data_IF_316884561094
#
_entry.id   IF_316884561094
#
_cell.length_a   1.000
_cell.length_b   1.000
_cell.length_c   1.000
_cell.angle_alpha   90.00
_cell.angle_beta   90.00
_cell.angle_gamma   90.00
#
_symmetry.space_group_name_H-M   'P 1'
#
loop_
_entity.id
_entity.type
_entity.pdbx_description
1 polymer ?
#
# COMPACT_ATOMS: atom_id res chain seq x y z
N UNK A 1 -81.81 74.04 -65.43
CA UNK A 1 -81.13 74.19 -66.47
C UNK A 1 -79.52 73.61 -66.18
N UNK A 2 -78.45 73.71 -66.73
CA UNK A 2 -77.08 73.17 -66.06
C UNK A 2 -77.46 71.34 -65.69
N UNK A 3 -76.00 70.97 -66.08
CA UNK A 3 -75.67 69.53 -65.98
C UNK A 3 -74.41 69.51 -65.00
N UNK A 4 -74.04 68.09 -64.86
CA UNK A 4 -72.69 67.64 -64.68
C UNK A 4 -72.29 67.87 -62.81
N UNK A 5 -71.58 66.67 -62.74
CA UNK A 5 -71.60 65.61 -62.60
C UNK A 5 -70.75 64.76 -61.16
N UNK A 6 -70.76 63.60 -60.85
CA UNK A 6 -69.75 62.44 -60.18
C UNK A 6 -68.29 63.12 -59.52
N UNK A 7 -67.87 63.18 -58.36
CA UNK A 7 -67.24 61.75 -57.69
C UNK A 7 -67.44 61.80 -56.55
N UNK A 8 -67.66 60.22 -56.12
CA UNK A 8 -67.49 60.24 -54.57
C UNK A 8 -66.10 59.47 -54.40
N UNK A 9 -65.41 60.55 -52.97
CA UNK A 9 -63.97 60.53 -52.72
C UNK A 9 -64.50 59.28 -51.43
N UNK A 10 -63.83 58.23 -51.12
CA UNK A 10 -63.69 57.51 -49.77
C UNK A 10 -62.32 58.15 -49.55
N UNK A 11 -61.85 58.37 -48.11
CA UNK A 11 -60.57 58.59 -47.44
C UNK A 11 -60.04 56.83 -47.00
N UNK A 12 -59.39 56.67 -47.53
CA UNK A 12 -57.99 55.81 -47.61
C UNK A 12 -57.04 56.16 -46.54
N UNK A 13 -56.73 55.39 -44.84
CA UNK A 13 -55.60 56.04 -44.12
C UNK A 13 -54.50 55.05 -44.89
N UNK A 14 -53.66 55.76 -44.43
CA UNK A 14 -52.47 55.63 -45.18
C UNK A 14 -51.64 54.66 -43.85
N UNK A 15 -51.80 53.53 -43.69
CA UNK A 15 -50.46 52.51 -42.84
C UNK A 15 -49.33 52.12 -43.44
N UNK A 16 -48.57 52.73 -42.78
CA UNK A 16 -47.31 53.16 -43.95
C UNK A 16 -46.07 51.64 -43.46
N UNK A 17 -47.31 50.81 -43.58
CA UNK A 17 -46.64 49.24 -43.36
C UNK A 17 -44.89 49.43 -44.17
N UNK A 18 -43.74 49.22 -43.99
CA UNK A 18 -42.26 48.95 -44.55
C UNK A 18 -42.29 47.52 -45.20
N UNK A 19 -43.00 46.80 -45.41
CA UNK A 19 -43.39 44.89 -45.60
C UNK A 19 -41.77 44.90 -46.61
N UNK A 20 -40.52 44.50 -45.61
CA UNK A 20 -39.32 44.08 -45.67
C UNK A 20 -39.63 42.38 -46.21
N UNK A 21 -40.21 42.74 -47.17
CA UNK A 21 -40.33 41.20 -47.87
C UNK A 21 -39.40 40.67 -48.56
N UNK A 22 -38.18 40.09 -47.83
CA UNK A 22 -37.31 39.07 -48.54
C UNK A 22 -37.20 37.54 -48.27
N UNK A 23 -37.38 36.72 -49.05
CA UNK A 23 -37.64 35.66 -48.71
C UNK A 23 -36.59 34.96 -48.53
N UNK A 24 -36.72 33.93 -47.74
CA UNK A 24 -35.63 32.62 -47.49
C UNK A 24 -34.69 32.19 -48.25
N UNK A 25 -33.48 32.30 -48.68
CA UNK A 25 -33.40 32.09 -49.60
C UNK A 25 -32.75 30.38 -49.24
N UNK A 26 -33.19 29.03 -49.97
CA UNK A 26 -32.76 27.86 -50.45
C UNK A 26 -31.94 27.62 -51.63
N UNK A 27 -30.93 27.70 -52.09
CA UNK A 27 -29.52 27.60 -52.98
C UNK A 27 -28.74 26.14 -52.96
N UNK A 28 -29.34 25.36 -53.76
CA UNK A 28 -28.50 24.51 -54.00
C UNK A 28 -27.59 24.76 -55.69
N UNK A 29 -26.14 24.83 -55.67
CA UNK A 29 -25.65 24.68 -56.43
C UNK A 29 -25.09 23.59 -57.35
N UNK A 30 -25.87 22.57 -57.39
CA UNK A 30 -25.24 21.42 -57.94
C UNK A 30 -24.29 20.56 -57.60
N UNK A 31 -23.21 21.11 -56.63
CA UNK A 31 -21.85 20.77 -56.45
C UNK A 31 -22.08 20.29 -55.05
N UNK A 32 -23.45 19.51 -54.42
CA UNK A 32 -23.21 19.35 -52.87
C UNK A 32 -23.71 20.43 -51.82
N UNK A 33 -23.72 21.51 -52.30
CA UNK A 33 -24.14 22.34 -51.32
C UNK A 33 -25.51 23.13 -51.15
N UNK A 34 -25.79 23.10 -49.62
CA UNK A 34 -27.20 23.78 -49.60
C UNK A 34 -26.86 24.83 -48.75
N UNK A 35 -27.28 25.93 -49.17
CA UNK A 35 -27.19 26.99 -48.58
C UNK A 35 -28.74 27.67 -47.66
N UNK A 36 -28.41 28.15 -47.13
CA UNK A 36 -29.94 28.60 -46.16
C UNK A 36 -29.79 30.24 -45.42
N UNK A 37 -30.37 30.89 -45.81
CA UNK A 37 -30.13 32.47 -45.18
C UNK A 37 -31.49 33.17 -44.14
N UNK A 38 -30.96 33.73 -43.91
CA UNK A 38 -32.09 34.30 -42.81
C UNK A 38 -31.74 35.80 -42.43
N UNK A 39 -32.22 36.64 -43.33
CA UNK A 39 -31.58 37.78 -42.53
C UNK A 39 -31.51 38.85 -41.69
N UNK A 40 -32.84 39.13 -40.49
CA UNK A 40 -32.71 39.38 -39.34
C UNK A 40 -31.88 38.66 -38.06
N UNK A 41 -30.62 38.28 -38.20
CA UNK A 41 -30.13 37.50 -37.62
C UNK A 41 -28.36 38.14 -37.11
N UNK A 42 -27.98 39.15 -37.52
CA UNK A 42 -26.85 40.09 -37.43
C UNK A 42 -25.52 39.46 -38.05
N UNK A 43 -24.56 39.47 -37.37
CA UNK A 43 -23.03 39.22 -38.14
C UNK A 43 -23.10 37.13 -37.89
N UNK A 44 -23.78 36.43 -38.79
CA UNK A 44 -23.22 35.32 -38.82
C UNK A 44 -23.94 34.13 -39.73
N UNK A 45 -23.51 33.65 -40.74
CA UNK A 45 -24.60 32.72 -41.36
C UNK A 45 -23.87 31.76 -42.86
N UNK A 46 -22.50 30.91 -42.36
CA UNK A 46 -22.46 29.76 -43.01
C UNK A 46 -22.46 28.70 -41.60
N UNK A 47 -22.75 27.76 -41.44
CA UNK A 47 -23.05 26.04 -40.79
C UNK A 47 -22.34 25.16 -40.98
N UNK A 48 -22.54 25.05 -42.54
CA UNK A 48 -21.69 23.95 -43.41
C UNK A 48 -20.92 24.38 -44.49
N UNK A 49 -19.68 24.17 -44.84
CA UNK A 49 -19.00 24.66 -45.90
C UNK A 49 -18.22 23.46 -46.29
N UNK A 50 -17.92 23.00 -47.49
CA UNK A 50 -17.07 22.25 -48.18
C UNK A 50 -15.38 22.96 -48.65
N UNK A 51 -14.30 22.11 -48.38
CA UNK A 51 -13.44 22.53 -48.68
C UNK A 51 -12.54 21.87 -49.37
N UNK A 52 -11.29 22.29 -50.61
CA UNK A 52 -10.80 21.42 -51.27
C UNK A 52 -10.52 20.13 -51.05
N UNK A 53 -11.16 19.39 -51.78
CA UNK A 53 -11.13 17.73 -51.49
C UNK A 53 -12.38 17.11 -51.00
N UNK A 54 -13.48 17.49 -50.99
CA UNK A 54 -15.11 17.21 -50.60
C UNK A 54 -14.89 17.10 -48.80
N UNK A 55 -14.59 17.74 -47.92
CA UNK A 55 -14.45 17.83 -47.01
C UNK A 55 -15.13 18.69 -46.29
N UNK A 56 -15.97 18.37 -44.87
CA UNK A 56 -16.79 19.44 -44.54
C UNK A 56 -16.36 19.86 -43.29
N UNK A 57 -16.17 21.70 -43.68
CA UNK A 57 -15.30 22.22 -42.35
C UNK A 57 -16.16 23.12 -41.85
N UNK A 58 -15.89 23.78 -40.84
CA UNK A 58 -16.81 24.21 -39.51
C UNK A 58 -15.89 25.53 -39.24
N UNK A 59 -15.99 26.89 -39.37
CA UNK A 59 -15.72 27.77 -38.79
C UNK A 59 -14.35 28.09 -40.21
N UNK A 60 -14.43 27.97 -41.22
CA UNK A 60 -13.25 28.24 -41.98
C UNK A 60 -12.92 29.71 -41.96
N UNK A 61 -11.65 29.76 -42.09
CA UNK A 61 -10.59 31.23 -42.60
C UNK A 61 -10.65 31.91 -41.14
N UNK A 62 -11.76 31.46 -39.94
CA UNK A 62 -11.71 31.97 -38.99
C UNK A 62 -12.41 33.78 -39.02
N UNK A 63 -13.16 33.79 -39.58
CA UNK A 63 -14.71 34.95 -39.83
C UNK A 63 -15.31 34.88 -39.13
N UNK A 64 -15.76 34.32 -37.70
CA UNK A 64 -16.11 34.21 -36.75
C UNK A 64 -15.34 34.38 -34.70
N UNK A 65 -15.95 35.61 -34.68
CA UNK A 65 -15.18 35.93 -33.30
C UNK A 65 -15.92 34.90 -32.34
N UNK A 66 -15.58 34.16 -31.74
CA UNK A 66 -16.41 33.37 -30.48
C UNK A 66 -16.42 31.82 -31.61
N UNK A 67 -16.49 31.25 -32.20
CA UNK A 67 -16.39 30.20 -33.20
C UNK A 67 -17.24 29.37 -33.16
N UNK A 68 -17.71 28.47 -34.22
CA UNK A 68 -18.52 27.59 -34.22
C UNK A 68 -18.99 27.28 -33.03
N UNK A 69 -20.09 27.26 -32.36
CA UNK A 69 -20.47 26.54 -31.11
C UNK A 69 -21.49 25.60 -32.05
N UNK A 70 -20.51 24.33 -32.03
CA UNK A 70 -21.35 23.38 -32.48
C UNK A 70 -22.02 22.96 -30.90
N UNK A 71 -23.04 21.62 -30.85
CA UNK A 71 -23.66 21.29 -29.09
C UNK A 71 -22.62 20.99 -28.39
N UNK A 72 -22.32 20.38 -27.45
CA UNK A 72 -22.18 19.87 -26.43
C UNK A 72 -20.30 18.57 -26.87
N UNK A 73 -20.93 17.92 -28.04
CA UNK A 73 -19.97 16.88 -28.59
C UNK A 73 -19.43 17.79 -30.40
N UNK A 74 -18.18 17.33 -30.90
CA UNK A 74 -17.89 16.96 -31.85
C UNK A 74 -17.09 15.65 -32.21
N UNK A 75 -17.31 14.50 -33.10
CA UNK A 75 -17.20 13.40 -32.96
C UNK A 75 -16.27 12.43 -34.45
N UNK A 76 -13.81 12.30 -34.71
CA UNK A 76 -13.01 12.25 -35.77
C UNK A 76 -12.28 10.93 -36.19
N UNK A 77 -12.79 9.95 -35.48
CA UNK A 77 -12.55 8.73 -35.33
C UNK A 77 -11.06 8.23 -36.65
N UNK A 78 -10.67 7.51 -37.66
CA UNK A 78 -10.56 6.52 -37.26
C UNK A 78 -8.82 6.29 -38.45
N UNK A 79 -9.19 6.81 -39.68
CA UNK A 79 -8.03 7.17 -40.75
C UNK A 79 -7.83 8.46 -40.24
N UNK A 80 -8.53 9.74 -39.66
CA UNK A 80 -8.60 10.78 -39.19
C UNK A 80 -9.99 11.25 -39.46
N UNK A 81 -10.97 10.93 -40.02
CA UNK A 81 -12.31 10.91 -40.65
C UNK A 81 -13.62 9.76 -39.16
N UNK A 82 -14.38 10.19 -39.03
CA UNK A 82 -15.34 10.32 -37.70
C UNK A 82 -15.66 8.56 -38.41
N UNK A 83 -15.41 7.51 -39.37
CA UNK A 83 -15.86 6.10 -39.41
C UNK A 83 -15.41 4.92 -38.42
N UNK A 84 -16.62 4.50 -38.44
CA UNK A 84 -16.49 3.32 -37.51
C UNK A 84 -15.98 2.33 -37.45
N UNK A 85 -15.15 1.75 -38.00
CA UNK A 85 -14.46 0.78 -38.85
C UNK A 85 -12.64 0.30 -38.28
N UNK A 86 -11.88 1.46 -37.94
CA UNK A 86 -10.59 1.81 -37.31
C UNK A 86 -10.48 1.66 -36.43
N UNK A 87 -10.88 2.26 -35.23
CA UNK A 87 -10.88 1.56 -34.16
C UNK A 87 -9.85 2.63 -33.19
N UNK A 88 -9.39 3.76 -33.68
CA UNK A 88 -8.19 4.48 -33.08
C UNK A 88 -8.95 5.39 -31.57
N UNK A 89 -10.01 6.29 -32.19
CA UNK A 89 -10.62 6.79 -30.99
C UNK A 89 -12.27 6.81 -31.10
N UNK A 90 -13.25 6.35 -30.11
CA UNK A 90 -14.73 6.08 -29.96
C UNK A 90 -15.26 6.35 -28.64
N UNK A 91 -16.04 7.96 -29.09
CA UNK A 91 -17.02 8.34 -28.34
C UNK A 91 -18.07 7.51 -27.91
N UNK A 92 -18.50 6.39 -27.24
CA UNK A 92 -19.46 5.54 -27.44
C UNK A 92 -20.81 6.77 -26.73
N UNK A 93 -21.75 7.20 -27.65
CA UNK A 93 -22.76 8.13 -26.82
C UNK A 93 -23.36 7.70 -26.73
N UNK A 94 -24.55 6.03 -26.77
CA UNK A 94 -25.18 5.20 -25.87
C UNK A 94 -24.87 5.04 -24.87
N UNK A 95 -23.22 5.38 -24.39
CA UNK A 95 -23.38 4.89 -22.51
C UNK A 95 -21.99 6.19 -21.99
N UNK A 96 -21.69 6.83 -22.82
CA UNK A 96 -20.31 7.77 -22.57
C UNK A 96 -19.30 7.11 -22.47
N UNK A 97 -18.88 6.15 -23.18
CA UNK A 97 -17.74 5.44 -22.88
C UNK A 97 -16.57 6.28 -23.90
N UNK A 98 -15.34 6.24 -23.28
CA UNK A 98 -14.28 6.58 -24.51
C UNK A 98 -13.59 5.49 -24.72
N UNK A 99 -13.08 4.82 -26.03
CA UNK A 99 -12.55 3.92 -26.33
C UNK A 99 -10.59 4.64 -27.14
N UNK A 100 -10.08 4.09 -26.81
CA UNK A 100 -8.87 4.14 -27.82
C UNK A 100 -8.15 3.02 -27.85
N UNK A 101 -8.18 3.13 -29.57
CA UNK A 101 -7.38 1.43 -30.08
C UNK A 101 -7.97 0.46 -29.93
N UNK A 102 -9.58 0.65 -29.10
CA UNK A 102 -10.83 -0.12 -29.30
C UNK A 102 -12.23 0.47 -29.96
N UNK A 103 -12.68 -0.15 -30.93
CA UNK A 103 -14.18 0.26 -31.40
C UNK A 103 -15.35 0.01 -30.47
N UNK A 104 -14.97 -0.75 -29.34
CA UNK A 104 -16.43 -1.00 -29.01
C UNK A 104 -15.77 -1.74 -27.06
N UNK A 105 -15.81 0.02 -26.61
CA UNK A 105 -15.25 0.75 -25.35
C UNK A 105 -16.55 -0.20 -24.21
N UNK A 106 -16.01 -1.31 -22.74
CA UNK A 106 -16.72 -1.85 -21.65
C UNK A 106 -16.79 -0.46 -20.80
N UNK A 107 -15.93 -0.27 -20.38
CA UNK A 107 -15.75 0.98 -19.92
C UNK A 107 -15.85 2.39 -19.76
N UNK A 108 -15.37 2.87 -19.24
CA UNK A 108 -15.97 4.11 -19.36
C UNK A 108 -14.29 5.07 -19.61
N UNK A 109 -13.08 4.51 -19.74
CA UNK A 109 -12.33 4.91 -20.49
C UNK A 109 -11.50 3.55 -20.47
N UNK A 110 -11.08 2.78 -21.71
CA UNK A 110 -10.75 1.92 -22.29
C UNK A 110 -9.82 2.24 -23.37
N UNK A 111 -8.24 1.78 -23.20
CA UNK A 111 -7.42 1.73 -23.98
C UNK A 111 -6.28 0.50 -24.26
N UNK A 112 -6.46 0.50 -25.21
CA UNK A 112 -5.71 -0.76 -25.93
C UNK A 112 -4.49 -0.32 -26.28
N UNK A 113 -3.65 -0.10 -25.40
CA UNK A 113 -1.93 0.22 -25.51
C UNK A 113 -1.00 0.42 -24.37
N UNK A 114 -0.32 1.43 -24.49
CA UNK A 114 0.39 1.74 -23.30
C UNK A 114 0.10 3.01 -23.53
N UNK A 115 -0.04 3.64 -21.85
CA UNK A 115 -0.33 5.20 -21.86
C UNK A 115 0.96 6.12 -21.29
N UNK A 116 1.36 6.63 -22.04
CA UNK A 116 2.46 7.46 -21.39
C UNK A 116 2.07 8.62 -21.05
N UNK A 117 2.09 9.06 -19.70
CA UNK A 117 1.27 10.20 -19.20
C UNK A 117 2.95 10.58 -18.57
N UNK A 118 3.11 12.06 -18.28
CA UNK A 118 3.82 12.82 -17.00
C UNK A 118 3.66 12.89 -15.61
N UNK A 119 2.25 12.51 -15.44
CA UNK A 119 1.68 12.15 -14.04
C UNK A 119 0.70 11.34 -14.59
N UNK A 120 0.59 10.24 -13.83
CA UNK A 120 -0.72 9.51 -14.07
C UNK A 120 -1.61 9.21 -12.90
N UNK A 121 -2.78 9.87 -12.73
CA UNK A 121 -3.96 10.04 -11.16
C UNK A 121 -4.80 8.73 -11.66
N UNK A 122 -5.40 8.05 -11.12
CA UNK A 122 -6.79 7.16 -11.59
C UNK A 122 -7.00 6.52 -10.15
N UNK A 123 -8.76 7.20 -9.56
CA UNK A 123 -9.34 6.95 -8.51
C UNK A 123 -10.85 7.56 -9.16
N UNK A 124 -11.68 6.97 -8.35
CA UNK A 124 -12.90 7.77 -8.01
C UNK A 124 -13.08 9.08 -7.05
N UNK A 125 -14.52 10.06 -7.77
CA UNK A 125 -14.06 11.29 -6.99
C UNK A 125 -15.75 11.25 -6.63
N UNK A 126 -16.24 11.07 -5.47
CA UNK A 126 -17.17 11.21 -4.92
C UNK A 126 -17.35 12.73 -4.23
N UNK A 127 -18.48 13.82 -4.19
CA UNK A 127 -18.22 15.02 -4.41
C UNK A 127 -17.93 15.71 -2.51
N UNK A 128 -17.44 15.28 -1.57
CA UNK A 128 -17.17 15.13 -0.36
C UNK A 128 -15.62 15.40 0.31
N UNK A 129 -15.11 14.37 -0.36
CA UNK A 129 -13.76 14.77 0.54
C UNK A 129 -12.33 14.81 -0.51
N UNK A 130 -10.99 15.17 -0.10
CA UNK A 130 -9.91 16.01 -1.07
C UNK A 130 -9.29 14.80 -1.67
N UNK A 131 -9.14 14.71 -2.79
CA UNK A 131 -8.15 13.84 -3.71
C UNK A 131 -7.19 14.20 -3.35
N UNK A 132 -5.88 13.07 -3.21
CA UNK A 132 -4.81 13.25 -3.09
C UNK A 132 -3.64 12.24 -3.83
N UNK A 133 -2.91 12.38 -4.81
CA UNK A 133 -1.98 11.99 -5.63
C UNK A 133 -1.94 9.74 -5.33
N UNK A 134 -1.16 9.94 -6.19
CA UNK A 134 -0.42 9.51 -8.04
C UNK A 134 0.01 8.44 -8.66
N UNK A 135 -0.81 7.44 -7.97
CA UNK A 135 -0.82 6.41 -8.87
C UNK A 135 -2.07 5.46 -8.51
N UNK A 136 -2.27 4.15 -9.52
CA UNK A 136 -3.82 3.88 -9.15
C UNK A 136 -3.55 2.68 -8.31
N UNK A 137 -4.79 3.15 -7.27
CA UNK A 137 -5.48 2.33 -6.19
C UNK A 137 -6.58 2.11 -6.69
N UNK A 138 -7.14 0.76 -6.98
CA UNK A 138 -8.46 0.04 -7.74
C UNK A 138 -9.45 0.21 -6.28
N UNK A 139 -10.48 1.01 -6.26
CA UNK A 139 -11.91 0.69 -5.59
C UNK A 139 -11.99 -0.20 -5.19
N UNK A 140 -12.40 -1.10 -3.87
CA UNK A 140 -12.74 -1.45 -3.00
C UNK A 140 -13.49 -0.72 -2.64
N UNK A 141 -14.26 -0.83 -1.83
CA UNK A 141 -15.24 0.65 -1.41
C UNK A 141 -14.55 1.35 -0.23
N UNK A 142 -13.44 0.58 -0.27
CA UNK A 142 -12.83 1.01 0.92
C UNK A 142 -11.04 1.70 0.77
N UNK A 143 -10.79 1.74 -0.86
CA UNK A 143 -9.88 2.46 -0.98
C UNK A 143 -8.46 2.32 -1.22
N UNK A 144 -8.22 0.56 -1.16
CA UNK A 144 -7.29 0.00 -1.06
C UNK A 144 -6.23 0.06 -2.13
N UNK A 145 -4.96 -0.05 -1.81
CA UNK A 145 -3.45 -0.10 -2.74
C UNK A 145 -3.26 -1.11 -3.00
N UNK A 146 -2.79 -2.02 -4.41
CA UNK A 146 -2.56 -3.07 -4.83
C UNK A 146 -1.03 -2.85 -5.56
N UNK A 147 0.05 -3.67 -5.22
CA UNK A 147 1.45 -2.85 -5.82
C UNK A 147 1.20 -4.87 -6.33
N UNK A 148 1.36 -5.54 -7.49
CA UNK A 148 1.51 -6.99 -7.60
C UNK A 148 2.24 -7.37 -8.94
N UNK A 149 2.64 -8.84 -9.21
CA UNK A 149 2.68 -9.29 -9.44
C UNK A 149 1.83 -10.69 -10.10
N UNK A 150 0.88 -10.53 -11.41
CA UNK A 150 -0.10 -11.50 -11.68
C UNK A 150 -1.54 -11.89 -10.28
N UNK A 151 -1.88 -10.80 -9.68
CA UNK A 151 -2.63 -10.49 -8.85
C UNK A 151 -3.67 -9.45 -8.69
N UNK A 152 -4.91 -8.74 -8.83
CA UNK A 152 -5.90 -7.92 -8.83
C UNK A 152 -6.96 -7.93 -7.62
N UNK A 153 -7.87 -7.11 -7.43
CA UNK A 153 -8.91 -7.24 -6.93
C UNK A 153 -10.26 -7.18 -7.53
N UNK A 154 -10.88 -8.41 -7.31
CA UNK A 154 -12.13 -8.61 -7.97
C UNK A 154 -13.46 -7.34 -7.56
N UNK A 155 -14.64 -7.71 -8.04
CA UNK A 155 -15.79 -6.45 -7.77
C UNK A 155 -16.41 -7.05 -5.92
N UNK A 156 -15.85 -7.78 -5.43
CA UNK A 156 -16.53 -8.05 -4.27
C UNK A 156 -14.79 -8.17 -3.25
N UNK A 157 -14.21 -7.24 -3.40
CA UNK A 157 -12.68 -7.09 -2.83
C UNK A 157 -12.01 -7.92 -2.62
N UNK A 158 -12.39 -9.57 -3.04
CA UNK A 158 -11.38 -10.74 -2.92
C UNK A 158 -10.23 -10.57 -3.78
N UNK A 159 -9.21 -10.62 -2.95
CA UNK A 159 -8.01 -10.76 -4.05
C UNK A 159 -7.61 -11.86 -4.75
N UNK A 160 -7.57 -11.61 -6.13
CA UNK A 160 -7.32 -12.92 -7.00
C UNK A 160 -6.37 -13.03 -7.98
N UNK A 161 -6.15 -14.06 -8.50
CA UNK A 161 -4.89 -13.76 -9.85
C UNK A 161 -5.54 -13.70 -11.34
N UNK A 162 -4.29 -12.82 -11.62
CA UNK A 162 -4.93 -12.52 -12.78
C UNK A 162 -4.87 -13.48 -14.20
N UNK A 163 -5.59 -13.49 -14.98
CA UNK A 163 -5.72 -14.05 -16.14
C UNK A 163 -4.77 -14.16 -17.34
N UNK A 164 -4.07 -15.23 -17.83
CA UNK A 164 -3.16 -15.30 -18.98
C UNK A 164 -1.69 -15.77 -18.93
N UNK A 165 -1.17 -16.03 -17.58
CA UNK A 165 -0.04 -17.17 -17.42
C UNK A 165 -0.38 -17.87 -16.92
N UNK A 166 -0.20 -19.15 -17.10
CA UNK A 166 -0.03 -20.95 -16.48
C UNK A 166 0.78 -21.28 -15.50
N UNK A 167 1.64 -19.77 -14.42
CA UNK A 167 1.95 -19.97 -12.86
C UNK A 167 2.02 -18.00 -12.45
N UNK A 168 1.97 -18.25 -11.48
CA UNK A 168 1.74 -17.32 -10.52
C UNK A 168 3.33 -17.28 -10.11
N UNK A 169 3.67 -15.40 -10.35
CA UNK A 169 4.96 -15.11 -9.71
C UNK A 169 5.08 -15.03 -8.45
N UNK A 170 3.36 -14.35 -7.53
CA UNK A 170 3.09 -14.61 -6.32
C UNK A 170 3.64 -13.49 -5.62
N UNK A 171 4.06 -11.66 -6.00
CA UNK A 171 4.53 -11.40 -4.97
C UNK A 171 3.78 -9.98 -5.30
N UNK A 172 3.48 -9.03 -3.89
CA UNK A 172 2.49 -8.44 -3.64
C UNK A 172 2.97 -7.55 -2.47
N UNK A 173 2.55 -6.09 -2.38
CA UNK A 173 2.40 -5.02 -0.97
C UNK A 173 1.26 -4.33 -1.55
N UNK A 174 0.66 -4.38 -0.56
CA UNK A 174 -1.14 -4.16 -0.18
C UNK A 174 -1.01 -3.10 1.09
N UNK A 175 -1.67 -2.27 0.81
CA UNK A 175 -2.30 -0.61 1.66
C UNK A 175 -3.16 -1.31 2.46
N UNK A 176 -3.77 -1.49 3.18
CA UNK A 176 -5.24 -2.06 2.93
C UNK A 176 -6.19 -0.68 3.40
N UNK A 177 -7.82 -0.85 2.65
CA UNK A 177 -8.09 0.57 2.95
C UNK A 177 -9.02 0.06 4.07
N UNK A 178 -9.66 1.03 4.25
CA UNK A 178 -10.93 1.57 5.56
C UNK A 178 -11.69 0.11 5.88
N UNK A 179 -11.88 -0.28 7.14
CA UNK A 179 -12.46 -1.54 7.31
C UNK A 179 -11.98 -2.79 6.98
N UNK A 180 -10.90 -2.93 6.12
CA UNK A 180 -9.94 -4.26 5.97
C UNK A 180 -9.08 -4.47 7.14
N UNK A 181 -8.46 -5.87 7.20
CA UNK A 181 -7.31 -6.50 7.71
C UNK A 181 -6.45 -5.73 7.68
N UNK A 182 -5.54 -5.62 8.70
CA UNK A 182 -4.69 -4.45 8.89
C UNK A 182 -4.67 -2.99 8.52
N UNK A 183 -5.71 -2.43 8.43
CA UNK A 183 -5.87 -1.27 8.03
C UNK A 183 -5.00 -0.49 8.68
N UNK A 184 -4.42 0.73 8.15
CA UNK A 184 -3.13 2.00 8.57
C UNK A 184 -1.78 1.02 8.20
N UNK A 185 -1.73 -0.40 7.84
CA UNK A 185 0.00 -1.13 7.61
C UNK A 185 -0.10 -1.29 6.50
N UNK A 186 0.90 -2.20 6.37
CA UNK A 186 1.48 -2.57 4.64
C UNK A 186 1.37 -3.77 5.14
N UNK A 187 0.96 -4.87 4.03
CA UNK A 187 0.90 -6.31 4.22
C UNK A 187 1.94 -6.91 2.60
N UNK A 188 2.76 -7.52 3.03
CA UNK A 188 3.58 -7.99 1.94
C UNK A 188 3.53 -9.63 2.01
N UNK A 189 3.44 -9.87 0.34
CA UNK A 189 2.97 -11.53 0.13
C UNK A 189 3.60 -11.79 -0.56
N UNK A 190 4.41 -13.61 -0.64
CA UNK A 190 5.30 -13.80 -1.32
C UNK A 190 5.10 -15.38 -1.39
N UNK A 191 5.41 -15.87 -2.34
CA UNK A 191 4.96 -17.32 -2.77
C UNK A 191 6.26 -17.58 -3.87
N UNK A 192 6.48 -19.55 -3.17
CA UNK A 192 7.20 -20.01 -4.87
C UNK A 192 6.43 -20.04 -5.95
N UNK A 193 6.85 -19.94 -7.16
CA UNK A 193 6.24 -20.36 -8.58
C UNK A 193 5.38 -21.39 -8.85
N UNK A 194 4.10 -21.23 -8.89
CA UNK A 194 3.49 -21.87 -8.58
C UNK A 194 2.23 -22.25 -10.04
N UNK A 195 1.78 -23.43 -10.38
CA UNK A 195 0.35 -23.61 -11.20
C UNK A 195 -0.97 -22.68 -10.51
N UNK A 196 -1.89 -22.06 -11.26
CA UNK A 196 -2.12 -21.67 -10.81
C UNK A 196 -3.78 -21.17 -12.14
N UNK A 197 -5.21 -21.37 -11.66
CA UNK A 197 -6.51 -21.39 -11.87
C UNK A 197 -6.37 -19.79 -12.35
N UNK A 198 -6.85 -19.50 -13.57
CA UNK A 198 -7.46 -17.66 -13.85
C UNK A 198 -8.32 -17.14 -12.87
N UNK A 199 -8.80 -16.35 -12.58
CA UNK A 199 -10.08 -15.55 -11.43
C UNK A 199 -10.18 -16.53 -9.91
N UNK A 200 -9.22 -17.16 -9.54
CA UNK A 200 -9.11 -18.21 -8.61
C UNK A 200 -8.82 -17.10 -7.72
N UNK A 201 -9.18 -17.50 -6.11
CA UNK A 201 -8.83 -16.56 -4.55
C UNK A 201 -7.78 -16.82 -4.91
N UNK A 202 -6.46 -15.95 -4.21
CA UNK A 202 -5.42 -15.98 -3.82
C UNK A 202 -5.34 -16.40 -1.92
N UNK A 203 -4.82 -17.16 -1.96
CA UNK A 203 -4.77 -17.72 -0.33
C UNK A 203 -3.50 -17.60 0.69
N UNK A 204 -2.53 -17.00 -0.56
CA UNK A 204 -1.29 -17.18 0.21
C UNK A 204 -0.88 -16.27 1.77
N UNK A 205 -0.21 -16.43 2.35
CA UNK A 205 0.08 -16.42 3.84
C UNK A 205 0.74 -14.80 3.45
N UNK A 206 0.46 -13.61 4.41
CA UNK A 206 1.33 -12.77 4.32
C UNK A 206 2.69 -13.15 4.60
N UNK A 207 4.18 -12.93 3.89
CA UNK A 207 5.51 -13.39 4.53
C UNK A 207 5.49 -12.03 5.17
N UNK A 208 5.78 -10.91 5.21
CA UNK A 208 5.38 -9.49 6.13
C UNK A 208 4.17 -8.81 6.25
N UNK A 209 4.46 -8.07 7.88
CA UNK A 209 3.29 -7.16 7.81
C UNK A 209 4.06 -6.24 8.73
N UNK A 210 3.86 -4.86 8.03
CA UNK A 210 4.05 -3.65 9.64
C UNK A 210 2.74 -3.27 9.43
N UNK A 211 2.36 -3.62 10.94
CA UNK A 211 0.68 -2.78 11.39
C UNK A 211 1.16 -1.67 11.70
N UNK A 212 -0.29 -0.95 11.31
CA UNK A 212 -1.06 0.50 11.94
C UNK A 212 -0.16 1.16 13.50
N UNK A 213 0.48 0.28 14.20
CA UNK A 213 1.36 0.75 15.53
C UNK A 213 2.56 0.52 14.68
N UNK A 214 3.34 0.50 13.44
CA UNK A 214 4.66 0.04 13.14
C UNK A 214 5.35 -0.81 14.05
N UNK A 215 4.65 -1.70 14.21
CA UNK A 215 5.60 -3.25 14.47
C UNK A 215 6.01 -3.88 13.07
N UNK A 216 6.65 -4.57 13.00
CA UNK A 216 7.32 -5.65 11.83
C UNK A 216 6.83 -7.14 12.53
N UNK A 217 5.80 -7.86 11.50
CA UNK A 217 5.57 -9.21 11.61
C UNK A 217 6.68 -10.05 10.74
N UNK A 218 7.17 -11.17 11.13
CA UNK A 218 7.78 -11.58 9.73
C UNK A 218 7.22 -13.27 9.43
N UNK A 219 6.20 -13.85 8.48
CA UNK A 219 5.78 -15.48 9.24
C UNK A 219 4.56 -14.92 10.41
N UNK A 220 3.79 -13.40 10.39
CA UNK A 220 3.18 -13.60 11.47
C UNK A 220 2.47 -12.04 11.08
N UNK A 221 1.32 -12.17 11.59
CA UNK A 221 0.22 -11.08 11.14
C UNK A 221 -0.25 -10.12 12.24
N UNK A 222 -0.02 -10.39 13.06
CA UNK A 222 -0.01 -10.12 14.63
C UNK A 222 1.52 -10.33 15.51
N UNK A 223 2.26 -8.83 15.36
CA UNK A 223 3.39 -9.02 15.81
C UNK A 223 3.22 -8.27 17.14
N UNK A 224 3.39 -8.67 18.11
CA UNK A 224 3.29 -8.14 19.68
C UNK A 224 4.23 -7.31 19.96
N UNK A 225 5.76 -7.59 19.43
CA UNK A 225 6.72 -6.62 20.17
C UNK A 225 7.24 -5.81 18.04
N UNK A 226 8.13 -4.68 18.71
CA UNK A 226 8.01 -3.92 17.27
C UNK A 226 9.38 -4.86 16.23
N UNK A 227 9.74 -5.85 16.37
CA UNK A 227 9.73 -7.12 15.35
C UNK A 227 9.36 -8.19 15.98
N UNK A 228 8.49 -9.00 15.22
CA UNK A 228 7.90 -10.40 15.86
C UNK A 228 8.43 -11.39 14.79
N UNK A 229 8.87 -12.22 15.34
CA UNK A 229 9.37 -13.32 14.01
C UNK A 229 8.81 -14.55 14.90
N UNK A 230 8.00 -15.17 13.46
CA UNK A 230 7.28 -16.58 13.73
C UNK A 230 8.55 -18.12 13.01
N UNK A 231 9.15 -17.66 13.24
CA UNK A 231 10.72 -18.83 13.02
C UNK A 231 12.39 -18.34 13.22
N UNK A 232 13.24 -18.97 12.44
CA UNK A 232 14.20 -18.66 13.02
C UNK A 232 15.02 -17.65 12.31
N UNK A 233 15.91 -16.77 13.16
CA UNK A 233 16.51 -15.63 13.06
C UNK A 233 18.11 -15.92 12.43
N UNK A 234 18.63 -16.10 11.43
CA UNK A 234 19.52 -16.27 10.90
C UNK A 234 20.77 -14.82 11.23
N UNK A 235 21.68 -14.46 12.42
CA UNK A 235 22.15 -13.56 12.18
C UNK A 235 23.99 -14.06 11.91
N UNK A 236 25.08 -12.71 11.55
CA UNK A 236 26.04 -13.38 12.02
C UNK A 236 27.06 -12.61 13.47
N UNK A 237 26.37 -11.37 13.94
CA UNK A 237 26.79 -10.96 14.97
C UNK A 237 24.87 -10.48 15.34
N UNK A 238 24.90 -10.63 16.49
CA UNK A 238 23.74 -9.63 17.17
C UNK A 238 24.24 -9.44 18.47
N UNK A 239 23.77 -7.59 18.97
CA UNK A 239 24.56 -7.03 19.84
C UNK A 239 23.00 -6.61 20.43
N UNK A 240 23.21 -6.93 21.86
CA UNK A 240 21.87 -6.15 22.65
C UNK A 240 22.32 -5.39 23.64
N UNK A 241 21.71 -4.23 23.91
CA UNK A 241 22.39 -3.15 24.71
C UNK A 241 21.00 -3.16 25.83
N UNK A 242 22.09 -3.76 27.03
CA UNK A 242 21.42 -3.62 28.12
C UNK A 242 22.37 -2.83 29.15
N UNK A 243 22.19 -2.29 30.00
CA UNK A 243 22.13 -1.66 31.31
C UNK A 243 22.52 -2.38 32.39
N UNK A 244 23.28 -1.89 33.47
CA UNK A 244 23.73 -2.20 34.39
C UNK A 244 24.03 -3.81 34.94
N UNK A 245 25.22 -4.23 34.46
CA UNK A 245 26.28 -5.42 33.90
C UNK A 245 26.55 -5.93 35.21
N UNK A 246 26.58 -7.42 35.90
CA UNK A 246 26.61 -7.19 36.64
C UNK A 246 27.85 -7.11 37.75
N UNK A 247 29.08 -6.91 37.55
CA UNK A 247 29.56 -6.00 37.94
C UNK A 247 29.90 -5.50 39.29
N UNK A 248 28.62 -5.51 39.78
CA UNK A 248 28.21 -5.10 41.10
C UNK A 248 28.50 -6.48 42.28
N UNK A 249 28.01 -7.76 42.44
CA UNK A 249 28.36 -8.89 42.15
C UNK A 249 30.21 -8.80 43.26
N UNK A 250 31.16 -8.21 42.45
CA UNK A 250 32.35 -7.74 43.38
C UNK A 250 32.31 -6.66 44.13
N UNK A 251 31.12 -6.10 44.41
CA UNK A 251 31.56 -4.44 45.39
C UNK A 251 31.39 -5.30 47.00
N UNK A 252 32.26 -4.56 47.66
CA UNK A 252 32.81 -4.97 49.43
C UNK A 252 31.31 -4.83 49.82
N UNK A 253 30.06 -4.34 49.44
CA UNK A 253 28.80 -4.35 50.19
C UNK A 253 27.82 -5.63 49.61
N UNK A 254 28.48 -6.44 49.10
CA UNK A 254 27.29 -7.49 47.86
C UNK A 254 27.27 -8.43 48.39
N UNK A 255 25.37 -9.09 49.19
CA UNK A 255 25.60 -10.00 49.92
C UNK A 255 25.43 -11.30 49.09
N UNK A 256 26.40 -11.91 48.77
CA UNK A 256 26.55 -13.14 48.40
C UNK A 256 26.03 -14.33 49.45
N UNK A 257 25.01 -14.92 49.02
CA UNK A 257 23.94 -16.48 49.36
C UNK A 257 24.96 -17.02 49.70
N UNK A 258 24.60 -17.71 51.01
CA UNK A 258 25.13 -19.14 51.43
C UNK A 258 24.85 -19.79 50.47
N UNK A 259 25.75 -21.11 50.32
CA UNK A 259 25.37 -22.37 49.58
C UNK A 259 24.15 -23.02 50.29
N UNK A 260 24.61 -23.29 51.14
CA UNK A 260 23.51 -23.73 52.23
C UNK A 260 21.98 -23.38 52.21
N UNK A 261 21.63 -22.31 51.71
CA UNK A 261 20.53 -20.99 51.74
C UNK A 261 20.02 -21.59 50.36
N UNK A 262 21.23 -21.41 49.20
CA UNK A 262 20.79 -21.89 47.94
C UNK A 262 20.59 -23.26 47.60
N UNK A 263 21.35 -23.87 48.32
CA UNK A 263 20.61 -25.46 48.31
C UNK A 263 19.19 -25.98 48.88
N UNK A 264 18.98 -25.43 49.64
CA UNK A 264 17.02 -25.43 50.05
C UNK A 264 16.38 -24.62 49.01
N UNK A 265 16.75 -23.63 48.23
CA UNK A 265 16.07 -22.82 47.44
C UNK A 265 15.88 -23.84 46.13
N UNK A 266 17.26 -24.66 45.66
CA UNK A 266 16.71 -25.45 44.75
C UNK A 266 16.18 -26.77 44.86
N UNK A 267 16.23 -27.27 46.32
CA UNK A 267 15.76 -28.36 46.88
C UNK A 267 13.66 -27.83 46.58
N UNK A 268 13.48 -26.99 46.67
CA UNK A 268 11.78 -26.46 46.52
C UNK A 268 12.08 -26.03 45.20
N UNK A 269 12.53 -24.97 44.59
CA UNK A 269 11.68 -24.39 43.04
C UNK A 269 12.23 -25.37 41.82
N UNK A 270 13.24 -26.27 42.54
CA UNK A 270 14.35 -26.94 41.09
C UNK A 270 14.53 -26.00 39.95
N UNK A 271 15.43 -24.57 40.39
CA UNK A 271 16.02 -23.67 39.71
C UNK A 271 16.76 -23.35 40.59
N UNK A 272 17.81 -22.45 39.72
CA UNK A 272 18.45 -21.07 41.08
C UNK A 272 17.60 -19.76 41.35
N UNK A 273 18.14 -19.21 42.45
CA UNK A 273 17.37 -18.06 42.35
C UNK A 273 17.92 -16.92 41.60
N UNK A 274 17.14 -16.38 40.95
CA UNK A 274 16.74 -15.17 40.11
C UNK A 274 16.77 -15.56 38.89
N UNK A 275 17.29 -16.70 38.56
CA UNK A 275 16.70 -17.55 37.03
C UNK A 275 15.39 -18.17 36.84
N UNK A 276 14.60 -17.67 36.03
CA UNK A 276 13.66 -18.24 35.88
C UNK A 276 13.24 -19.42 35.51
N UNK A 277 11.74 -19.92 36.06
CA UNK A 277 11.61 -21.70 35.87
C UNK A 277 11.37 -21.54 34.33
N UNK A 278 11.28 -22.98 34.11
CA UNK A 278 10.83 -23.52 32.86
C UNK A 278 9.58 -23.17 32.57
N UNK A 279 8.65 -23.24 33.16
CA UNK A 279 7.07 -22.86 33.05
C UNK A 279 6.82 -21.55 32.83
N UNK A 280 7.70 -20.62 33.70
CA UNK A 280 7.67 -18.80 33.34
C UNK A 280 8.54 -19.03 31.67
N UNK A 281 9.62 -19.19 31.36
CA UNK A 281 9.98 -19.60 30.31
C UNK A 281 9.01 -19.90 28.98
N UNK A 282 8.19 -21.16 29.03
CA UNK A 282 7.66 -21.75 28.40
C UNK A 282 5.92 -20.86 28.08
N UNK A 283 5.84 -19.85 28.96
CA UNK A 283 5.09 -19.09 29.07
C UNK A 283 4.92 -17.83 28.46
N UNK A 284 6.15 -17.25 28.46
CA UNK A 284 6.50 -15.87 28.28
C UNK A 284 7.51 -15.65 27.59
N UNK A 285 8.88 -16.95 27.43
CA UNK A 285 9.86 -16.95 26.52
C UNK A 285 10.76 -16.25 27.35
N UNK A 286 12.03 -15.68 26.82
CA UNK A 286 12.61 -15.43 27.93
C UNK A 286 13.72 -14.47 26.48
N UNK A 287 13.93 -12.94 27.63
CA UNK A 287 15.30 -12.05 26.38
C UNK A 287 16.71 -12.43 26.32
N UNK A 288 16.89 -12.84 25.57
CA UNK A 288 18.34 -13.32 25.36
C UNK A 288 19.59 -12.56 26.22
N UNK A 289 19.49 -11.31 26.42
CA UNK A 289 20.17 -10.17 26.87
C UNK A 289 20.06 -10.30 28.12
N UNK A 290 18.76 -10.50 28.97
CA UNK A 290 18.44 -10.68 30.29
C UNK A 290 18.92 -11.77 30.89
N UNK A 291 19.05 -13.17 29.81
CA UNK A 291 19.23 -14.44 30.36
C UNK A 291 20.79 -14.13 30.70
N UNK A 292 21.76 -13.78 29.64
CA UNK A 292 23.15 -13.73 29.17
C UNK A 292 23.42 -12.56 30.96
N UNK A 293 22.80 -12.10 30.52
CA UNK A 293 23.30 -10.40 32.10
C UNK A 293 23.29 -11.50 33.28
N UNK A 294 21.90 -12.51 33.51
CA UNK A 294 21.77 -13.26 34.80
C UNK A 294 22.94 -14.60 34.89
N UNK A 295 22.95 -15.01 33.88
CA UNK A 295 23.90 -16.19 33.94
C UNK A 295 25.59 -15.62 33.72
N UNK A 296 25.82 -14.31 33.90
CA UNK A 296 27.06 -13.98 34.12
C UNK A 296 27.03 -13.37 35.96
N UNK A 297 25.65 -12.74 36.06
CA UNK A 297 25.86 -12.77 37.31
C UNK A 297 26.09 -13.75 38.51
N UNK A 298 25.45 -15.14 38.05
CA UNK A 298 25.72 -16.56 38.23
C UNK A 298 27.31 -17.34 38.30
N UNK A 299 27.72 -16.85 37.01
CA UNK A 299 29.44 -17.12 36.67
C UNK A 299 30.04 -16.36 37.85
N UNK A 300 29.69 -14.80 38.15
CA UNK A 300 30.37 -14.12 39.66
C UNK A 300 30.54 -14.63 41.28
N UNK A 301 28.94 -15.30 40.68
CA UNK A 301 28.65 -15.46 42.17
C UNK A 301 29.45 -17.02 42.74
N UNK A 302 29.33 -17.79 41.23
CA UNK A 302 29.98 -18.80 41.46
C UNK A 302 31.33 -18.47 41.77
N UNK A 303 32.30 -17.97 41.28
CA UNK A 303 33.82 -17.00 41.09
C UNK A 303 34.29 -16.91 42.69
N UNK A 304 33.14 -15.96 42.90
CA UNK A 304 33.80 -15.83 44.54
C UNK A 304 33.55 -17.07 45.24
N UNK A 305 32.29 -17.43 45.57
CA UNK A 305 32.57 -18.84 46.08
C UNK A 305 33.67 -19.96 45.97
N UNK A 306 34.33 -19.75 44.65
CA UNK A 306 35.39 -20.95 44.79
C UNK A 306 36.80 -20.36 45.05
N UNK A 307 36.36 -19.17 45.16
CA UNK A 307 37.58 -18.36 45.59
C UNK A 307 37.57 -18.42 47.42
N UNK A 308 36.28 -18.08 47.74
CA UNK A 308 36.08 -18.43 49.20
C UNK A 308 36.58 -20.10 49.59
N UNK A 309 36.41 -21.35 49.19
CA UNK A 309 36.62 -22.89 48.55
C UNK A 309 38.15 -23.13 48.79
N UNK A 310 38.62 -22.07 47.91
CA UNK A 310 40.19 -22.05 47.36
C UNK A 310 41.05 -21.81 48.66
N UNK A 311 40.57 -20.48 49.62
CA UNK A 311 41.05 -20.24 50.77
C UNK A 311 40.59 -21.15 52.04
N UNK A 312 39.28 -22.28 52.10
CA UNK A 312 39.07 -23.29 52.98
C UNK A 312 40.04 -24.13 52.97
N UNK A 313 40.55 -24.98 51.66
CA UNK A 313 41.04 -25.86 51.13
C UNK A 313 42.54 -25.06 51.73
N UNK A 314 42.97 -24.52 51.70
CA UNK A 314 44.79 -24.07 51.79
C UNK A 314 44.93 -23.62 53.31
N UNK A 315 43.34 -23.44 53.68
CA UNK A 315 43.79 -23.83 55.44
C UNK A 315 43.94 -25.21 56.36
N UNK A 316 42.92 -25.77 55.31
CA UNK A 316 42.61 -27.41 55.61
C UNK A 316 44.00 -27.79 55.51
N UNK A 317 44.45 -28.16 54.60
CA UNK A 317 46.07 -28.35 53.89
C UNK A 317 47.42 -27.88 55.37
N UNK A 318 47.00 -26.68 55.51
CA UNK A 318 47.98 -26.41 56.88
C UNK A 318 47.73 -26.85 57.77
N UNK A 319 46.47 -27.45 58.33
CA UNK A 319 45.92 -27.54 59.30
C UNK A 319 46.65 -29.26 59.40
N UNK A 320 46.43 -30.09 58.68
CA UNK A 320 46.58 -31.42 58.07
C UNK A 320 48.16 -31.49 57.94
N UNK A 321 49.03 -31.00 57.41
CA UNK A 321 50.65 -30.72 57.62
C UNK A 321 50.97 -30.97 59.05
N UNK A 322 50.09 -29.60 59.44
CA UNK A 322 50.60 -29.95 60.94
C UNK A 322 49.98 -30.59 61.89
N UNK A 323 48.81 -31.61 61.90
CA UNK A 323 48.95 -32.52 62.64
C UNK A 323 49.26 -34.12 62.10
N UNK A 324 50.27 -33.93 60.88
CA UNK A 324 51.19 -34.83 60.66
C UNK A 324 52.22 -35.11 61.32
N UNK A 325 52.80 -34.04 61.58
CA UNK A 325 53.79 -33.09 62.18
C UNK A 325 54.09 -33.55 63.53
N UNK A 326 52.97 -33.06 64.48
CA UNK A 326 52.27 -33.68 65.32
C UNK A 326 52.39 -34.99 65.96
N UNK A 327 51.98 -35.96 64.98
CA UNK A 327 51.74 -37.42 65.35
C UNK A 327 53.25 -37.77 65.28
N UNK A 328 53.96 -37.68 63.77
CA UNK A 328 55.18 -37.78 63.54
C UNK A 328 56.08 -38.06 65.48
N UNK A 329 55.48 -36.45 65.91
CA UNK A 329 56.42 -36.38 66.97
C UNK A 329 55.99 -36.90 68.46
N UNK A 330 54.51 -37.44 68.46
CA UNK A 330 54.25 -38.65 69.51
C UNK A 330 54.71 -39.67 68.93
N UNK A 331 54.31 -40.43 67.60
CA UNK A 331 55.15 -41.69 67.68
C UNK A 331 56.69 -41.74 67.74
N UNK A 332 57.25 -40.68 67.81
CA UNK A 332 59.02 -40.62 68.06
C UNK A 332 59.36 -40.56 69.31
N UNK A 333 57.98 -40.06 70.31
CA UNK A 333 58.01 -40.21 71.97
C UNK A 333 57.79 -41.54 72.08
N UNK A 334 56.89 -42.13 71.81
CA UNK A 334 56.51 -43.48 72.03
C UNK A 334 57.16 -44.18 71.88
N UNK A 335 58.08 -44.16 70.30
CA UNK A 335 59.48 -45.17 70.20
C UNK A 335 60.45 -44.96 71.38
N UNK A 336 60.33 -43.98 72.46
CA UNK A 336 61.54 -43.57 72.90
C UNK A 336 60.92 -44.19 74.50
N UNK A 337 59.47 -44.81 74.51
CA UNK A 337 59.32 -45.31 76.11
C UNK A 337 58.96 -46.67 76.30
N UNK A 338 59.00 -47.27 74.85
CA UNK A 338 59.00 -48.53 74.71
C UNK A 338 60.31 -49.85 75.05
N UNK A 339 61.28 -48.94 75.29
CA UNK A 339 62.61 -49.16 75.34
C UNK A 339 63.60 -48.87 76.30
#
# INVERSE_FOLDING_TARGET
MKKIKYVLGITAAFIASASYAQTPEFAFNGGADVIFKFPPRGSGGRAIVHDEGNILTLNYGGDFSGGTRLGPQFNVGNDGSFDANHGNFVLKGSTGNIGIGTSNPQSKLEVMGQIKSHNASVGQSDGQTSSKNFANFSSNNHGSVLVSSNLYFSGNDDLKVANGHGTMSGASIILPGNCQPNQGGITFYTSNPSAVIADQVFTGSAAMVINGSGNVGLGTTLPREKLSVNGNIRAHELKVELTGWPDYVFNSGYYLKPLSEIEKFIKIEKHLPGIPSAGEVEQNGLGLGEINKLLLEKVEELTLHLIEKDKLIKKQESINATQEKRLGQIEARLKLLIK
#
